data_IF_585141761133
#
_entry.id   IF_585141761133
#
_cell.length_a   1.000
_cell.length_b   1.000
_cell.length_c   1.000
_cell.angle_alpha   90.00
_cell.angle_beta   90.00
_cell.angle_gamma   90.00
#
_symmetry.space_group_name_H-M   'P 1'
#
loop_
_entity.id
_entity.type
_entity.pdbx_description
1 polymer ?
#
# COMPACT_ATOMS: atom_id res chain seq x y z
N UNK A 1 47.06 28.64 -4.73
CA UNK A 1 46.42 27.26 -4.21
C UNK A 1 45.04 27.38 -3.84
N UNK A 2 44.28 26.93 -4.85
CA UNK A 2 42.89 26.44 -4.67
C UNK A 2 42.40 25.33 -4.41
N UNK A 3 41.86 25.51 -2.83
CA UNK A 3 41.29 24.09 -2.33
C UNK A 3 39.79 23.82 -2.80
N UNK A 4 39.94 22.94 -3.51
CA UNK A 4 38.47 22.37 -3.86
C UNK A 4 38.10 21.60 -3.16
N UNK A 5 36.84 22.23 -2.29
CA UNK A 5 36.01 21.48 -1.56
C UNK A 5 34.74 20.51 -2.15
N UNK A 6 35.30 19.16 -2.18
CA UNK A 6 34.41 18.20 -2.31
C UNK A 6 33.13 17.83 -1.55
N UNK A 7 32.05 18.82 -1.75
CA UNK A 7 30.73 18.50 -0.71
C UNK A 7 30.49 17.02 -1.17
N UNK A 8 30.60 16.12 -0.33
CA UNK A 8 29.81 14.59 -0.36
C UNK A 8 28.47 15.23 0.02
N UNK A 9 27.73 15.42 -0.70
CA UNK A 9 26.05 15.40 -0.19
C UNK A 9 25.86 13.94 -0.23
N UNK A 10 25.92 13.50 1.62
CA UNK A 10 24.91 12.32 1.60
C UNK A 10 23.44 12.36 1.68
N UNK A 11 23.14 12.10 0.13
CA UNK A 11 21.57 11.68 0.24
C UNK A 11 21.45 10.33 1.51
N UNK A 12 20.68 10.90 2.42
CA UNK A 12 20.27 10.06 3.55
C UNK A 12 18.65 10.23 2.76
N UNK A 13 18.49 8.62 1.99
CA UNK A 13 17.61 8.15 1.59
C UNK A 13 16.93 7.34 3.10
N UNK A 14 16.20 8.37 3.32
CA UNK A 14 15.21 7.62 5.11
C UNK A 14 14.20 6.87 3.94
N UNK A 15 14.52 5.34 3.22
CA UNK A 15 13.69 4.07 3.06
C UNK A 15 13.00 3.79 4.18
N UNK A 16 11.31 3.97 4.48
CA UNK A 16 10.57 3.32 5.11
C UNK A 16 10.41 1.66 5.00
N UNK A 17 11.40 1.33 5.35
CA UNK A 17 11.77 0.11 4.95
C UNK A 17 10.36 -0.81 5.39
N UNK A 18 10.09 -2.10 4.27
CA UNK A 18 8.45 -2.61 4.92
C UNK A 18 9.13 -3.50 6.11
N UNK A 19 7.91 -3.55 7.23
CA UNK A 19 7.90 -4.84 8.06
C UNK A 19 7.51 -5.91 7.86
N UNK A 20 8.06 -6.76 8.20
CA UNK A 20 7.49 -8.14 7.94
C UNK A 20 6.69 -8.53 9.19
N UNK A 21 5.14 -8.50 8.95
CA UNK A 21 4.29 -8.60 10.03
C UNK A 21 3.74 -10.15 10.84
N UNK A 22 4.78 -11.31 9.73
CA UNK A 22 4.25 -12.74 9.98
C UNK A 22 4.41 -12.88 11.29
N UNK A 23 5.81 -12.39 11.80
CA UNK A 23 6.36 -13.04 13.14
C UNK A 23 5.22 -13.14 14.01
N UNK A 24 4.50 -11.59 14.27
CA UNK A 24 3.93 -10.79 15.09
C UNK A 24 2.17 -12.16 15.17
N UNK A 25 1.88 -12.13 13.91
CA UNK A 25 0.50 -12.43 13.66
C UNK A 25 0.82 -14.07 14.75
N UNK A 26 1.82 -14.92 13.91
CA UNK A 26 2.20 -15.77 14.44
C UNK A 26 2.50 -16.45 15.40
N UNK A 27 3.39 -15.60 16.39
CA UNK A 27 3.66 -15.47 17.93
C UNK A 27 3.10 -14.85 18.55
N UNK A 28 2.30 -13.81 18.76
CA UNK A 28 2.09 -12.89 19.15
C UNK A 28 0.30 -13.14 19.02
N UNK A 29 -0.35 -13.70 18.05
CA UNK A 29 -1.86 -13.55 18.15
C UNK A 29 -2.42 -14.97 18.12
N UNK A 30 -0.93 -16.06 18.06
CA UNK A 30 -1.53 -17.26 17.60
C UNK A 30 -1.57 -17.99 16.73
N UNK A 31 -1.51 -17.17 15.48
CA UNK A 31 -1.78 -17.72 13.80
C UNK A 31 -0.65 -18.67 13.22
N UNK A 32 -1.26 -19.49 12.53
CA UNK A 32 0.11 -20.00 11.57
C UNK A 32 -0.33 -19.89 10.30
N UNK A 33 0.05 -18.76 9.77
CA UNK A 33 -0.13 -18.08 8.61
C UNK A 33 0.72 -19.27 7.69
N UNK A 34 0.53 -19.35 6.76
CA UNK A 34 1.21 -20.46 5.17
C UNK A 34 2.04 -19.17 4.50
N UNK A 35 1.33 -17.95 4.62
CA UNK A 35 2.24 -16.64 3.48
C UNK A 35 2.52 -15.88 4.67
N UNK A 36 3.51 -15.04 3.56
CA UNK A 36 4.21 -13.92 4.88
C UNK A 36 2.96 -12.27 4.91
N UNK A 37 2.99 -11.57 5.63
CA UNK A 37 2.39 -10.23 6.07
C UNK A 37 3.39 -9.13 5.54
N UNK A 38 3.05 -8.18 5.56
CA UNK A 38 4.04 -7.44 5.20
C UNK A 38 3.05 -5.26 6.12
N UNK A 39 3.90 -4.53 5.74
CA UNK A 39 3.51 -3.29 6.01
C UNK A 39 4.64 -2.48 5.57
N UNK A 40 4.13 -1.10 5.49
CA UNK A 40 5.19 -0.56 4.91
C UNK A 40 4.36 1.28 4.70
N UNK A 41 5.40 2.09 4.37
CA UNK A 41 4.99 3.22 4.00
C UNK A 41 5.63 4.22 2.68
N UNK A 42 5.18 4.15 1.83
CA UNK A 42 5.40 4.89 0.79
C UNK A 42 5.83 6.43 1.08
N UNK A 43 6.47 6.82 0.52
CA UNK A 43 7.44 7.99 0.67
C UNK A 43 6.37 9.23 -0.90
N UNK A 44 5.24 10.07 -0.69
CA UNK A 44 4.87 11.09 -1.63
C UNK A 44 5.49 12.31 -1.66
N UNK A 45 6.58 12.33 -2.37
CA UNK A 45 6.92 13.69 -2.47
C UNK A 45 7.21 14.28 -3.54
N UNK A 46 7.07 13.96 -4.94
CA UNK A 46 7.73 14.29 -5.96
C UNK A 46 6.97 15.17 -6.76
N UNK A 47 5.74 15.69 -6.07
CA UNK A 47 4.90 17.01 -6.41
C UNK A 47 5.02 17.90 -5.06
N UNK A 48 4.82 17.37 -3.83
CA UNK A 48 5.50 18.32 -2.77
C UNK A 48 6.73 17.86 -1.93
N UNK A 49 7.72 18.24 -2.40
CA UNK A 49 8.61 17.70 -1.96
C UNK A 49 8.93 18.55 -0.07
N UNK A 50 8.57 19.46 -0.12
CA UNK A 50 8.83 20.40 1.39
C UNK A 50 7.13 19.60 2.72
N UNK A 51 6.23 18.90 2.09
CA UNK A 51 5.84 17.79 3.00
C UNK A 51 6.03 16.28 2.80
N UNK A 52 6.23 16.19 4.53
CA UNK A 52 6.39 14.67 4.89
C UNK A 52 5.02 13.84 4.63
N UNK A 53 4.94 13.39 3.34
CA UNK A 53 3.65 12.86 2.86
C UNK A 53 3.49 11.74 2.81
N UNK A 54 3.22 10.31 4.01
CA UNK A 54 3.15 9.24 4.03
C UNK A 54 2.17 8.59 3.64
N UNK A 55 1.86 7.22 2.57
CA UNK A 55 0.77 6.33 2.24
C UNK A 55 1.16 5.14 2.55
N UNK A 56 0.19 4.86 3.66
CA UNK A 56 0.58 3.57 4.28
C UNK A 56 -0.10 2.10 3.06
N UNK A 57 0.41 1.51 3.45
CA UNK A 57 -0.03 0.02 2.76
C UNK A 57 0.31 -1.51 4.09
N UNK A 58 -0.70 -2.50 3.52
CA UNK A 58 -0.78 -3.63 4.33
C UNK A 58 -0.27 -4.36 2.85
N UNK A 59 0.70 -5.38 2.88
CA UNK A 59 1.14 -6.25 1.57
C UNK A 59 0.83 -8.23 2.31
N UNK A 60 -0.13 -8.42 1.93
CA UNK A 60 -0.67 -9.78 2.24
C UNK A 60 0.25 -10.89 0.61
N UNK A 61 1.08 -11.45 1.52
CA UNK A 61 1.83 -12.44 -0.22
C UNK A 61 0.14 -13.24 -0.01
N UNK A 62 0.62 -14.02 -1.78
CA UNK A 62 -0.31 -15.13 -2.51
C UNK A 62 -0.34 -16.12 -1.21
N UNK A 63 -0.94 -16.92 -1.13
CA UNK A 63 -1.11 -18.37 -0.55
C UNK A 63 -0.73 -19.17 -1.12
N UNK A 64 0.47 -19.62 -0.66
CA UNK A 64 1.40 -20.57 -1.29
C UNK A 64 2.32 -20.15 -2.58
N UNK A 65 2.50 -18.75 -2.81
CA UNK A 65 3.02 -17.92 -3.69
C UNK A 65 4.16 -17.57 -3.39
N UNK A 66 5.55 -17.38 -4.23
CA UNK A 66 6.46 -16.98 -4.21
C UNK A 66 6.36 -15.11 -4.55
N UNK A 67 6.67 -14.47 -3.80
CA UNK A 67 6.83 -12.78 -3.50
C UNK A 67 7.71 -12.32 -4.89
N UNK A 68 8.83 -13.23 -5.11
CA UNK A 68 9.10 -13.10 -5.85
C UNK A 68 9.15 -13.53 -7.74
N UNK A 69 7.66 -14.34 -7.57
CA UNK A 69 7.56 -14.91 -9.11
C UNK A 69 6.64 -14.17 -9.65
N UNK A 70 6.89 -13.65 -11.04
CA UNK A 70 6.39 -12.28 -11.73
C UNK A 70 5.18 -12.82 -12.04
N UNK A 71 4.90 -13.86 -12.71
CA UNK A 71 3.32 -14.60 -13.01
C UNK A 71 2.66 -14.06 -12.30
N UNK A 72 2.64 -14.17 -10.38
CA UNK A 72 1.81 -14.00 -9.75
C UNK A 72 0.83 -12.56 -9.64
N UNK A 73 0.18 -12.44 -9.74
CA UNK A 73 -1.19 -11.03 -10.23
C UNK A 73 -0.69 -10.40 -8.80
N UNK A 74 -0.62 -8.82 -8.49
CA UNK A 74 -0.61 -7.60 -7.66
C UNK A 74 -2.12 -7.11 -7.54
N UNK A 75 -2.72 -7.40 -6.82
CA UNK A 75 -3.97 -6.66 -6.72
C UNK A 75 -4.27 -6.04 -5.05
N UNK A 76 -4.75 -4.75 -6.24
CA UNK A 76 -4.55 -3.54 -5.18
C UNK A 76 -6.35 -3.00 -4.43
N UNK A 77 -6.59 -3.01 -3.64
CA UNK A 77 -7.72 -2.78 -2.80
C UNK A 77 -7.98 -1.58 -2.34
N UNK A 78 -9.13 -1.10 -3.08
CA UNK A 78 -9.26 0.68 -2.52
C UNK A 78 -10.49 0.61 -1.57
N UNK A 79 -10.73 1.26 -0.41
CA UNK A 79 -11.74 1.46 -0.02
C UNK A 79 -12.27 2.66 -0.50
N UNK A 80 -14.14 2.89 -0.35
CA UNK A 80 -14.41 4.09 -0.73
C UNK A 80 -14.75 4.90 0.11
N UNK A 81 -15.64 5.30 0.88
CA UNK A 81 -16.13 6.48 1.57
C UNK A 81 -17.10 7.94 1.04
N UNK A 82 -15.83 8.86 0.29
CA UNK A 82 -14.28 9.27 0.27
C UNK A 82 -13.69 9.42 1.70
N UNK A 83 -12.59 8.57 1.37
CA UNK A 83 -12.17 8.76 2.72
C UNK A 83 -11.72 7.91 4.39
N UNK A 84 -13.03 6.52 3.67
CA UNK A 84 -12.25 5.48 4.15
C UNK A 84 -11.21 4.49 4.06
N UNK A 85 -10.49 4.13 4.97
CA UNK A 85 -9.22 3.42 5.29
C UNK A 85 -9.49 2.22 4.61
N UNK A 86 -8.37 1.45 3.37
CA UNK A 86 -8.28 0.63 2.91
C UNK A 86 -8.50 -0.87 4.22
N UNK A 87 -7.82 -0.55 4.89
CA UNK A 87 -7.66 -1.44 5.97
C UNK A 87 -8.79 -2.07 6.79
N UNK A 88 -9.87 -1.54 6.56
CA UNK A 88 -11.62 -1.79 6.78
C UNK A 88 -11.39 -2.84 6.21
N UNK A 89 -11.56 -2.56 4.40
CA UNK A 89 -12.00 -3.91 3.86
C UNK A 89 -10.63 -4.82 3.93
N UNK A 90 -9.53 -4.95 4.23
CA UNK A 90 -8.79 -6.03 4.26
C UNK A 90 -8.84 -6.75 6.07
N UNK A 91 -9.81 -5.91 6.22
CA UNK A 91 -9.69 -6.90 7.86
C UNK A 91 -11.54 -7.60 8.02
N UNK A 92 -12.36 -6.60 7.18
CA UNK A 92 -13.68 -7.10 7.16
C UNK A 92 -13.90 -7.69 5.67
N UNK A 93 -13.44 -7.92 4.72
CA UNK A 93 -14.34 -8.03 3.20
C UNK A 93 -13.58 -8.98 2.87
N UNK A 94 -12.15 -8.62 2.40
CA UNK A 94 -11.04 -8.92 1.14
C UNK A 94 -10.09 -9.79 1.61
N UNK A 95 -9.49 -9.67 2.68
CA UNK A 95 -8.05 -10.02 3.45
C UNK A 95 -8.25 -11.50 3.76
N UNK A 96 -7.29 -11.86 4.18
CA UNK A 96 -6.79 -13.18 5.17
C UNK A 96 -7.60 -13.54 6.38
N UNK A 97 -7.48 -12.18 7.10
CA UNK A 97 -8.08 -12.36 8.45
C UNK A 97 -9.54 -11.31 8.72
N UNK A 98 -9.84 -11.87 9.28
CA UNK A 98 -11.26 -10.91 9.71
C UNK A 98 -10.94 -10.31 11.15
N UNK A 99 -11.71 -9.16 11.72
CA UNK A 99 -11.57 -9.11 13.19
C UNK A 99 -13.31 -9.37 13.37
N UNK A 100 -13.34 -10.46 14.16
CA UNK A 100 -14.69 -10.80 14.57
C UNK A 100 -14.69 -9.90 15.56
N UNK A 101 -16.72 -9.65 16.05
CA UNK A 101 -17.09 -8.56 17.16
C UNK A 101 -16.75 -8.92 18.47
N UNK A 102 -15.86 -9.51 18.73
CA UNK A 102 -15.69 -9.71 19.70
C UNK A 102 -13.86 -9.80 20.41
N UNK A 103 -13.46 -8.82 19.04
CA UNK A 103 -12.13 -8.36 18.74
C UNK A 103 -11.15 -9.46 18.47
N UNK A 104 -11.28 -10.78 18.16
CA UNK A 104 -10.27 -11.74 17.77
C UNK A 104 -10.37 -11.60 16.29
N UNK A 105 -9.17 -12.23 15.85
CA UNK A 105 -9.31 -12.52 14.43
C UNK A 105 -9.72 -13.86 14.38
N UNK A 106 -10.12 -14.04 12.91
CA UNK A 106 -10.39 -15.20 12.25
C UNK A 106 -10.02 -15.28 10.90
N UNK A 107 -9.33 -16.46 10.57
CA UNK A 107 -9.15 -16.82 9.21
C UNK A 107 -10.49 -16.65 8.39
N UNK A 108 -10.21 -15.64 6.86
CA UNK A 108 -11.11 -15.56 6.06
C UNK A 108 -10.29 -16.72 4.42
N UNK A 109 -11.27 -17.94 4.59
CA UNK A 109 -11.01 -18.42 3.65
C UNK A 109 -11.47 -18.48 1.88
N UNK A 110 -12.33 -16.81 2.28
CA UNK A 110 -12.39 -16.68 1.04
C UNK A 110 -11.77 -15.40 0.48
N UNK A 111 -10.47 -15.08 1.43
CA UNK A 111 -9.55 -14.04 0.89
C UNK A 111 -9.05 -13.86 -0.66
N UNK A 112 -8.75 -12.89 -1.35
CA UNK A 112 -8.32 -12.17 -2.24
C UNK A 112 -6.97 -12.91 -2.15
N UNK A 113 -5.97 -12.67 -1.70
CA UNK A 113 -5.04 -13.04 -1.63
C UNK A 113 -4.93 -14.79 -1.92
N UNK A 114 -5.82 -15.85 -1.99
CA UNK A 114 -6.43 -16.78 -2.66
C UNK A 114 -5.74 -17.03 -4.05
N UNK A 115 -5.53 -15.66 -4.55
CA UNK A 115 -5.55 -15.34 -6.33
C UNK A 115 -4.30 -14.56 -6.66
N UNK A 116 -3.48 -14.12 -5.75
CA UNK A 116 -2.40 -13.21 -5.76
C UNK A 116 -1.59 -12.33 -4.41
N UNK A 117 -0.83 -11.10 -5.02
CA UNK A 117 -0.58 -10.56 -3.52
C UNK A 117 -1.94 -9.45 -3.70
N UNK A 118 -1.91 -9.95 -2.28
CA UNK A 118 -3.21 -8.47 -1.52
C UNK A 118 -2.43 -7.36 -1.17
N UNK A 119 -2.78 -6.00 -1.58
CA UNK A 119 -2.35 -4.90 -1.04
C UNK A 119 -3.04 -3.69 -1.03
N UNK A 120 -3.69 -3.35 0.47
CA UNK A 120 -4.73 -2.87 0.84
C UNK A 120 -3.87 -1.54 1.12
N UNK A 121 -4.19 -0.30 0.27
CA UNK A 121 -3.60 0.94 0.53
C UNK A 121 -4.72 2.05 1.32
N UNK A 122 -4.21 2.44 2.48
CA UNK A 122 -4.74 3.57 3.15
C UNK A 122 -4.83 5.08 2.22
N UNK A 123 -5.67 5.18 1.23
CA UNK A 123 -5.86 6.44 0.16
C UNK A 123 -7.19 7.04 0.69
N UNK A 124 -7.26 8.47 0.27
CA UNK A 124 -5.73 9.19 0.01
C UNK A 124 -4.88 9.42 0.83
N UNK A 125 -4.17 10.37 1.09
CA UNK A 125 -3.24 10.84 2.31
C UNK A 125 -4.05 11.39 3.18
N UNK A 126 -3.83 10.53 4.14
CA UNK A 126 -4.36 11.43 5.88
C UNK A 126 -5.55 10.51 6.10
N UNK A 127 -6.12 9.65 5.33
CA UNK A 127 -6.53 8.38 5.80
C UNK A 127 -5.97 6.85 6.25
N UNK A 128 -6.33 6.65 7.40
CA UNK A 128 -6.27 5.77 8.08
C UNK A 128 -4.94 5.98 9.04
N UNK A 129 -4.01 4.96 8.24
CA UNK A 129 -2.19 5.09 9.27
C UNK A 129 -1.48 5.97 8.08
N UNK A 130 -2.42 6.12 6.88
CA UNK A 130 -1.60 7.13 5.89
C UNK A 130 -1.70 8.72 6.39
N UNK A 131 -0.60 9.60 6.44
CA UNK A 131 -0.45 10.70 6.61
C UNK A 131 0.06 12.14 6.37
N UNK A 132 -0.12 13.33 6.34
CA UNK A 132 0.25 14.32 5.47
C UNK A 132 0.44 15.37 6.62
N UNK A 133 1.40 16.12 6.82
CA UNK A 133 1.89 17.43 7.48
C UNK A 133 1.26 18.62 6.59
N UNK A 134 0.45 19.03 5.47
CA UNK A 134 -0.31 19.73 4.94
C UNK A 134 -1.16 20.18 4.74
N UNK A 135 -1.82 20.39 3.73
CA UNK A 135 -3.26 20.68 3.59
C UNK A 135 -4.32 19.43 3.55
N UNK A 136 -5.07 19.01 3.78
CA UNK A 136 -5.82 17.44 3.76
C UNK A 136 -6.61 17.84 1.95
N UNK A 137 -6.20 16.55 1.26
CA UNK A 137 -6.93 16.05 -0.35
C UNK A 137 -8.73 16.62 0.00
N UNK A 138 -8.47 16.94 -1.05
CA UNK A 138 -9.74 17.52 -1.25
C UNK A 138 -10.85 17.30 -2.56
N UNK A 139 -9.76 17.14 -3.60
CA UNK A 139 -10.03 16.56 -4.85
C UNK A 139 -9.69 15.20 -5.32
N UNK A 140 -10.45 14.28 -6.59
CA UNK A 140 -9.71 13.25 -7.18
C UNK A 140 -9.03 13.17 -7.37
N UNK A 141 -8.85 14.86 -8.26
CA UNK A 141 -7.25 14.88 -9.44
C UNK A 141 -5.81 14.63 -8.11
N UNK A 142 -6.20 15.42 -6.85
CA UNK A 142 -4.79 15.33 -5.80
C UNK A 142 -4.73 14.12 -5.57
N UNK A 143 -5.77 12.89 -5.24
CA UNK A 143 -5.74 11.96 -4.92
C UNK A 143 -5.28 10.96 -5.82
N UNK A 144 -5.46 11.07 -7.40
CA UNK A 144 -4.76 10.29 -8.15
C UNK A 144 -3.31 10.86 -7.81
N UNK A 145 -2.93 11.91 -8.60
CA UNK A 145 -1.41 12.30 -7.98
C UNK A 145 -0.45 11.58 -7.01
N UNK A 146 -1.34 11.51 -6.20
CA UNK A 146 -0.58 10.53 -5.02
C UNK A 146 -0.62 9.75 -4.86
N UNK A 147 -1.85 8.82 -5.43
CA UNK A 147 -2.30 7.46 -5.77
C UNK A 147 -1.12 6.69 -6.79
N UNK A 148 -0.52 7.68 -7.95
CA UNK A 148 0.23 7.38 -9.13
C UNK A 148 1.60 7.44 -8.48
N UNK A 149 2.31 8.38 -7.71
CA UNK A 149 3.31 8.20 -6.98
C UNK A 149 3.64 7.37 -6.16
N UNK A 150 2.33 6.94 -5.13
CA UNK A 150 2.65 5.56 -4.56
C UNK A 150 2.72 4.42 -5.10
N UNK A 151 2.15 3.95 -5.89
CA UNK A 151 2.15 2.98 -6.93
C UNK A 151 3.64 2.87 -7.71
N UNK A 152 3.87 3.68 -8.14
CA UNK A 152 5.30 3.60 -8.71
C UNK A 152 6.11 3.09 -7.88
N UNK A 153 6.41 3.97 -6.76
CA UNK A 153 7.14 3.62 -6.30
C UNK A 153 7.27 2.13 -5.47
N UNK A 154 5.97 1.74 -4.59
CA UNK A 154 5.68 0.55 -4.07
C UNK A 154 5.98 -0.63 -5.00
N UNK A 155 5.66 -0.18 -6.50
CA UNK A 155 5.71 -1.47 -7.61
C UNK A 155 7.16 -1.43 -7.86
N UNK A 156 8.23 -0.18 -7.80
CA UNK A 156 9.59 -0.34 -7.74
C UNK A 156 10.40 -0.87 -6.47
N UNK A 157 10.06 -0.56 -4.99
CA UNK A 157 10.21 -1.14 -3.77
C UNK A 157 10.75 -2.87 -4.00
N UNK A 158 8.89 -3.25 -4.51
CA UNK A 158 8.86 -4.54 -4.09
C UNK A 158 9.44 -5.26 -5.66
N UNK A 159 9.77 -4.62 -6.48
CA UNK A 159 10.08 -4.87 -7.89
C UNK A 159 8.99 -5.96 -8.58
N UNK A 160 7.73 -5.25 -8.85
CA UNK A 160 6.74 -5.86 -8.86
C UNK A 160 5.82 -4.95 -10.59
N UNK A 161 6.62 -4.37 -11.49
CA UNK A 161 6.71 -3.43 -12.03
C UNK A 161 6.31 -4.76 -13.60
N UNK A 162 6.97 -5.69 -13.40
CA UNK A 162 6.58 -6.82 -14.51
C UNK A 162 5.50 -8.09 -13.58
N UNK A 163 4.89 -7.69 -12.92
CA UNK A 163 3.35 -8.48 -12.35
C UNK A 163 2.18 -8.20 -12.94
N UNK A 164 1.33 -8.65 -12.93
CA UNK A 164 0.32 -8.48 -13.67
C UNK A 164 -0.33 -7.83 -12.28
N UNK A 165 -0.76 -6.70 -13.07
CA UNK A 165 -1.55 -5.40 -11.98
C UNK A 165 -2.93 -5.66 -11.94
N UNK A 166 -3.90 -5.39 -10.96
CA UNK A 166 -5.12 -5.24 -10.98
C UNK A 166 -5.69 -4.13 -9.67
N UNK A 167 -6.74 -3.14 -10.07
CA UNK A 167 -7.12 -2.54 -9.21
C UNK A 167 -8.65 -2.03 -8.90
N UNK A 168 -8.37 -2.71 -8.27
CA UNK A 168 -10.39 -3.05 -7.35
C UNK A 168 -10.78 -2.33 -5.91
N UNK A 169 -11.73 -1.94 -5.70
CA UNK A 169 -12.10 -1.64 -4.73
C UNK A 169 -13.53 -1.25 -4.85
N UNK A 170 -14.25 -0.81 -3.63
CA UNK A 170 -15.48 -0.81 -3.65
C UNK A 170 -16.40 0.87 -3.38
N UNK A 171 -17.63 0.83 -3.64
CA UNK A 171 -18.13 2.62 -3.35
C UNK A 171 -17.87 3.71 -3.75
N UNK A 172 -17.05 4.58 -3.23
CA UNK A 172 -16.23 5.75 -3.84
C UNK A 172 -15.33 5.38 -4.50
N UNK A 173 -15.15 4.46 -4.28
CA UNK A 173 -13.41 3.96 -5.61
C UNK A 173 -14.25 3.67 -6.67
N UNK A 174 -14.87 3.67 -7.40
CA UNK A 174 -15.48 3.35 -8.49
C UNK A 174 -15.41 4.75 -8.90
N UNK A 175 -15.06 6.24 -8.12
CA UNK A 175 -14.46 7.51 -8.89
C UNK A 175 -13.23 7.06 -8.68
N UNK A 176 -12.29 7.02 -7.63
CA UNK A 176 -11.17 7.06 -7.41
C UNK A 176 -10.16 6.03 -9.05
N UNK A 177 -10.64 4.93 -8.91
CA UNK A 177 -10.26 4.02 -9.86
C UNK A 177 -10.11 4.35 -11.38
N UNK A 178 -11.04 4.66 -11.94
CA UNK A 178 -11.18 5.64 -13.30
C UNK A 178 -10.25 6.98 -13.49
N UNK A 179 -10.47 7.54 -12.21
CA UNK A 179 -9.35 8.72 -12.16
C UNK A 179 -7.88 8.05 -11.73
N UNK A 180 -7.44 7.36 -11.43
CA UNK A 180 -6.73 7.02 -11.27
C UNK A 180 -5.74 6.24 -12.54
N UNK A 181 -6.76 5.37 -12.95
CA UNK A 181 -6.31 4.88 -14.41
C UNK A 181 -5.73 5.60 -15.61
N UNK A 182 -6.95 6.45 -15.43
CA UNK A 182 -6.27 7.57 -16.15
C UNK A 182 -5.02 8.13 -16.26
N UNK A 183 -4.81 8.73 -15.36
CA UNK A 183 -3.34 9.06 -14.31
C UNK A 183 -2.29 8.25 -15.55
N UNK A 184 -2.63 6.75 -14.42
CA UNK A 184 -1.40 6.34 -15.30
C UNK A 184 -1.27 5.67 -16.44
N UNK A 185 -2.36 5.70 -16.95
CA UNK A 185 -2.04 5.35 -18.63
C UNK A 185 -1.39 6.99 -19.57
N UNK A 186 -1.66 8.11 -18.63
CA UNK A 186 -1.35 9.34 -19.15
C UNK A 186 0.74 9.53 -18.95
N UNK A 187 1.05 8.86 -17.51
CA UNK A 187 2.37 9.05 -18.16
C UNK A 187 3.25 7.66 -18.05
#
# INVERSE_FOLDING_TARGET
MKYLLLGFAVLTLSFCLPVDATPFFNSKLGYNLSYKAYSGYEKIDWYFPEQTTRMYYSLWQGVGDDIKDKSVPIIIWLQGGPGAASQFGCFNEVGPLYIHPDGKLQENGYSWSNRGHLVCVDQPVGVGFSYNRGKPVTDTYEASLHFTNFLHNFLSEWNFLENPLYISGESYAGHYIPSFARFLMAN
#
